data_IF_480222043365
#
_entry.id   IF_480222043365
#
_cell.length_a   1.000
_cell.length_b   1.000
_cell.length_c   1.000
_cell.angle_alpha   90.00
_cell.angle_beta   90.00
_cell.angle_gamma   90.00
#
_symmetry.space_group_name_H-M   'P 1'
#
loop_
_entity.id
_entity.type
_entity.pdbx_description
1 polymer ?
#
# COMPACT_ATOMS: atom_id res chain seq x y z
N UNK A 1 13.80 11.70 -18.46
CA UNK A 1 13.42 10.21 -19.09
C UNK A 1 13.64 9.71 -17.85
N UNK A 2 12.92 9.43 -16.80
CA UNK A 2 12.56 8.65 -15.94
C UNK A 2 12.34 6.99 -16.22
N UNK A 3 13.25 6.25 -16.22
CA UNK A 3 13.31 4.83 -16.15
C UNK A 3 12.41 4.08 -15.57
N UNK A 4 12.01 2.84 -16.11
CA UNK A 4 10.61 2.21 -15.17
C UNK A 4 11.56 1.68 -13.75
N UNK A 5 12.82 1.24 -13.80
CA UNK A 5 13.31 0.89 -12.84
C UNK A 5 13.66 2.13 -11.87
N UNK A 6 13.30 3.46 -11.70
CA UNK A 6 13.64 4.06 -10.82
C UNK A 6 11.71 4.49 -10.24
N UNK A 7 11.08 4.49 -11.05
CA UNK A 7 9.60 3.89 -10.66
C UNK A 7 9.38 3.30 -9.81
N UNK A 8 10.21 1.95 -9.95
CA UNK A 8 9.78 0.34 -9.25
C UNK A 8 10.62 1.09 -8.09
N UNK A 9 12.12 1.28 -7.90
CA UNK A 9 12.74 1.50 -6.76
C UNK A 9 11.71 2.45 -5.68
N UNK A 10 10.99 3.47 -6.02
CA UNK A 10 10.27 4.35 -5.70
C UNK A 10 9.30 3.53 -5.13
N UNK A 11 8.65 3.00 -5.71
CA UNK A 11 7.15 2.46 -5.00
C UNK A 11 7.81 1.70 -4.29
N UNK A 12 8.93 0.77 -4.25
CA UNK A 12 9.39 -0.28 -3.09
C UNK A 12 9.58 0.46 -2.29
N UNK A 13 10.36 1.38 -1.95
CA UNK A 13 10.87 2.63 -1.09
C UNK A 13 9.80 2.47 -0.11
N UNK A 14 8.78 3.51 -0.68
CA UNK A 14 7.62 3.88 -0.45
C UNK A 14 6.78 2.26 0.48
N UNK A 15 6.69 1.52 0.11
CA UNK A 15 6.03 0.54 0.65
C UNK A 15 6.67 -0.26 1.88
N UNK A 16 8.21 -0.01 1.67
CA UNK A 16 9.02 -0.77 2.87
C UNK A 16 8.89 0.50 3.75
N UNK A 17 8.70 1.63 3.65
CA UNK A 17 8.73 2.81 4.78
C UNK A 17 7.28 2.48 5.32
N UNK A 18 6.31 2.10 4.34
CA UNK A 18 4.70 2.05 4.99
C UNK A 18 4.96 1.29 5.77
N UNK A 19 4.95 0.28 5.37
CA UNK A 19 5.17 -1.60 5.82
C UNK A 19 6.20 -1.25 7.57
N UNK A 20 7.47 -0.81 7.43
CA UNK A 20 8.01 -0.23 8.90
C UNK A 20 7.15 0.45 9.89
N UNK A 21 6.59 1.37 9.44
CA UNK A 21 5.70 2.24 9.85
C UNK A 21 4.33 1.32 10.78
N UNK A 22 3.41 0.74 9.88
CA UNK A 22 3.09 0.11 10.39
C UNK A 22 3.22 -1.22 11.17
N UNK A 23 3.86 -1.88 11.54
CA UNK A 23 5.09 -2.66 12.42
C UNK A 23 5.12 -2.02 13.94
N UNK A 24 5.33 -0.78 13.79
CA UNK A 24 5.78 0.05 15.38
C UNK A 24 4.57 0.11 16.06
N UNK A 25 3.26 -0.31 15.45
CA UNK A 25 1.90 -0.06 16.19
C UNK A 25 1.51 -1.27 16.51
N UNK A 26 0.47 -1.19 17.77
CA UNK A 26 -0.31 -1.97 18.12
C UNK A 26 -1.85 -2.47 17.58
N UNK A 27 -2.25 -1.12 17.08
CA UNK A 27 -3.89 -1.72 16.43
C UNK A 27 -3.54 -2.50 15.37
N UNK A 28 -3.50 -4.20 15.32
CA UNK A 28 -3.55 -5.10 14.62
C UNK A 28 -4.95 -5.25 13.23
N UNK A 29 -6.11 -4.75 13.94
CA UNK A 29 -7.18 -4.92 13.32
C UNK A 29 -7.54 -4.15 12.30
N UNK A 30 -6.53 -2.74 11.74
CA UNK A 30 -7.18 -1.88 10.86
C UNK A 30 -6.06 -1.34 9.78
N UNK A 31 -5.04 -2.31 10.21
CA UNK A 31 -3.50 -1.95 9.12
C UNK A 31 -3.94 -2.61 7.42
N UNK A 32 -4.24 -3.02 7.08
CA UNK A 32 -4.36 -2.98 5.62
C UNK A 32 -5.19 -2.28 4.89
N UNK A 33 -6.19 -1.73 5.74
CA UNK A 33 -7.09 -0.54 5.24
C UNK A 33 -5.96 0.98 5.23
N UNK A 34 -5.31 1.08 6.23
CA UNK A 34 -4.84 2.48 6.89
C UNK A 34 -3.12 2.00 6.07
N UNK A 35 -3.05 1.09 6.01
CA UNK A 35 -1.53 1.30 5.02
C UNK A 35 -1.64 0.88 3.93
N UNK A 36 -3.10 0.36 3.09
CA UNK A 36 -2.83 1.02 1.80
C UNK A 36 -3.61 2.65 1.56
N UNK A 37 -4.69 2.70 2.26
CA UNK A 37 -4.53 4.85 2.13
C UNK A 37 -3.14 5.41 1.93
N UNK A 38 -2.13 5.21 3.27
CA UNK A 38 -1.19 5.55 3.35
C UNK A 38 -0.13 5.72 2.16
N UNK A 39 -0.37 4.23 1.73
CA UNK A 39 0.53 3.60 0.50
C UNK A 39 0.30 4.75 -1.01
N UNK A 40 -1.24 4.39 -0.91
CA UNK A 40 -1.74 4.91 -2.51
C UNK A 40 -1.70 6.45 -2.11
N UNK A 41 -1.77 7.37 -1.24
CA UNK A 41 -1.81 8.57 -1.04
C UNK A 41 0.32 9.50 -1.35
N UNK A 42 0.34 8.62 -1.20
CA UNK A 42 2.14 8.74 -1.25
C UNK A 42 2.45 8.29 -2.86
N UNK A 43 1.93 7.52 -3.33
CA UNK A 43 2.23 6.87 -4.89
C UNK A 43 1.63 7.99 -5.57
N UNK A 44 0.45 8.51 -5.20
CA UNK A 44 -0.14 9.48 -6.40
C UNK A 44 0.35 11.08 -5.83
N UNK A 45 0.87 10.89 -4.34
CA UNK A 45 2.13 12.46 -4.81
C UNK A 45 2.86 12.10 -5.37
N UNK A 46 4.07 11.33 -5.95
CA UNK A 46 4.81 10.91 -6.76
C UNK A 46 4.11 10.98 -8.71
N UNK A 47 2.84 11.63 -8.34
CA UNK A 47 2.18 11.22 -10.02
C UNK A 47 2.12 9.70 -10.57
N UNK A 48 2.06 8.95 -9.37
CA UNK A 48 1.94 7.40 -10.08
C UNK A 48 0.26 7.24 -10.07
N UNK A 49 0.22 6.67 -10.69
CA UNK A 49 -1.27 5.68 -10.99
C UNK A 49 -1.81 5.18 -10.57
N UNK A 50 -2.64 5.30 -8.72
CA UNK A 50 -2.41 4.26 -7.81
C UNK A 50 -4.03 4.16 -7.56
N UNK A 51 -5.06 3.59 -7.07
CA UNK A 51 -5.67 2.64 -6.59
C UNK A 51 -5.98 1.73 -5.45
N UNK A 52 -6.50 1.95 -4.24
CA UNK A 52 -6.70 0.96 -3.34
C UNK A 52 -8.25 0.03 -3.66
N UNK A 53 -7.50 -1.10 -3.66
CA UNK A 53 -8.69 -2.06 -3.81
C UNK A 53 -8.98 -2.46 -2.49
N UNK A 54 -10.22 -2.91 -2.45
CA UNK A 54 -10.60 -3.63 -1.31
C UNK A 54 -11.17 -4.57 -1.70
N UNK A 55 -11.41 -6.25 -1.60
CA UNK A 55 -11.52 -7.29 -1.92
C UNK A 55 -11.11 -8.74 -0.78
N UNK A 56 -11.39 -9.77 -1.32
CA UNK A 56 -10.93 -11.16 -0.50
C UNK A 56 -9.83 -11.92 -0.91
N UNK A 57 -8.70 -11.98 -0.08
CA UNK A 57 -7.81 -12.68 -0.27
C UNK A 57 -8.17 -14.41 0.28
N UNK A 58 -7.33 -15.13 -0.35
CA UNK A 58 -7.58 -16.61 -0.41
C UNK A 58 -6.39 -17.54 0.21
N UNK A 59 -5.48 -17.15 1.08
CA UNK A 59 -4.60 -17.71 1.73
C UNK A 59 -4.92 -19.13 2.27
N UNK A 60 -4.07 -20.01 1.71
CA UNK A 60 -4.74 -21.34 1.91
C UNK A 60 -6.34 -21.51 1.77
N UNK A 61 -6.67 -21.37 1.03
CA UNK A 61 -8.57 -21.19 0.45
C UNK A 61 -9.13 -20.96 0.81
N UNK A 62 -8.71 -20.28 2.66
CA UNK A 62 -10.09 -19.39 3.20
C UNK A 62 -9.77 -17.79 3.00
N UNK A 63 -10.98 -17.49 3.24
CA UNK A 63 -11.28 -15.88 2.42
C UNK A 63 -11.41 -15.02 3.40
N UNK A 64 -10.24 -13.87 3.30
CA UNK A 64 -9.93 -13.07 3.89
C UNK A 64 -10.51 -11.84 3.63
N UNK A 65 -11.42 -10.67 4.17
CA UNK A 65 -11.46 -9.61 4.07
C UNK A 65 -9.82 -8.76 3.82
N UNK A 66 -9.77 -7.78 2.63
CA UNK A 66 -7.92 -7.25 3.05
C UNK A 66 -8.57 -6.07 1.63
N UNK A 67 -7.30 -5.37 1.98
CA UNK A 67 -7.24 -3.69 1.37
C UNK A 67 -5.40 -4.26 0.63
N UNK A 68 -5.19 -3.86 -0.51
CA UNK A 68 -3.84 -3.82 -1.49
C UNK A 68 -4.06 -2.62 -2.36
N UNK A 69 -2.58 -1.96 -3.04
CA UNK A 69 -3.09 -1.11 -3.82
C UNK A 69 -2.80 -1.69 -5.27
N UNK A 70 -3.38 -1.26 -6.28
CA UNK A 70 -3.21 -1.42 -7.83
C UNK A 70 -2.46 -0.40 -8.11
N UNK A 71 -1.12 -0.33 -8.67
CA UNK A 71 -0.21 0.84 -9.41
C UNK A 71 -0.08 0.65 -10.94
N UNK A 72 -0.23 1.21 -11.42
CA UNK A 72 -0.23 0.98 -13.17
C UNK A 72 1.34 1.83 -13.38
N UNK A 73 1.88 0.70 -14.37
CA UNK A 73 3.51 1.31 -14.51
C UNK A 73 3.43 0.61 -16.14
N UNK A 74 3.53 2.35 -17.02
CA UNK A 74 3.13 1.88 -18.39
C UNK A 74 2.11 1.28 -18.76
N UNK A 75 1.25 1.59 -18.24
CA UNK A 75 -0.50 0.82 -18.10
C UNK A 75 -0.93 -0.76 -18.11
N UNK A 76 0.20 -1.04 -17.36
CA UNK A 76 -0.01 -2.49 -16.86
C UNK A 76 0.00 -2.02 -15.46
N UNK A 77 -1.53 -3.25 -14.71
CA UNK A 77 -1.28 -2.61 -13.47
C UNK A 77 -0.87 -3.94 -12.81
N UNK A 78 -0.29 -3.32 -11.65
CA UNK A 78 0.87 -4.43 -10.49
C UNK A 78 -0.18 -4.47 -9.17
N UNK A 79 -0.33 -5.51 -8.70
CA UNK A 79 -0.38 -5.55 -7.24
C UNK A 79 0.36 -5.23 -6.33
N UNK A 80 -0.03 -3.88 -5.10
CA UNK A 80 1.11 -3.97 -4.48
C UNK A 80 0.52 -3.97 -2.98
N UNK A 81 1.18 -4.69 -2.20
CA UNK A 81 0.55 -5.10 -1.00
C UNK A 81 1.50 -5.16 0.31
N UNK A 82 1.58 -4.12 1.26
CA UNK A 82 2.69 -4.01 2.30
C UNK A 82 2.29 -4.52 3.49
N UNK A 83 1.01 -5.32 3.73
CA UNK A 83 0.91 -5.81 4.56
C UNK A 83 0.64 -7.33 4.55
N UNK A 84 0.92 -8.21 3.52
CA UNK A 84 0.51 -9.58 3.02
C UNK A 84 1.53 -10.19 3.95
N UNK A 85 2.73 -9.82 3.91
CA UNK A 85 3.94 -10.67 5.73
C UNK A 85 3.63 -10.66 6.58
N UNK A 86 2.59 -9.42 7.30
CA UNK A 86 2.31 -9.27 8.55
C UNK A 86 0.73 -10.90 8.88
N UNK A 87 -0.47 -10.55 7.70
CA UNK A 87 -1.61 -11.76 7.84
C UNK A 87 -0.48 -12.75 7.63
N UNK A 88 0.27 -13.53 6.82
CA UNK A 88 1.02 -14.34 6.94
C UNK A 88 1.94 -14.80 8.18
N UNK A 89 2.39 -14.00 8.63
CA UNK A 89 2.38 -14.19 10.14
C UNK A 89 1.27 -14.55 10.89
N UNK A 90 0.32 -14.12 10.43
CA UNK A 90 -0.88 -14.41 11.44
C UNK A 90 -1.42 -15.82 11.40
N UNK A 91 -1.68 -16.46 9.87
CA UNK A 91 -1.99 -17.33 9.48
C UNK A 91 -0.80 -18.24 9.58
N UNK A 92 0.44 -18.55 9.74
CA UNK A 92 1.71 -19.27 10.22
C UNK A 92 2.17 -19.61 8.64
N UNK A 93 2.02 -18.59 7.72
CA UNK A 93 2.40 -18.92 6.54
C UNK A 93 3.95 -17.84 5.80
N UNK A 94 4.35 -17.97 5.27
CA UNK A 94 5.29 -17.53 4.74
C UNK A 94 5.48 -16.70 3.86
N UNK A 95 4.79 -15.45 3.69
CA UNK A 95 4.49 -14.36 2.54
C UNK A 95 5.86 -13.41 2.73
N UNK A 96 5.95 -12.80 1.47
CA UNK A 96 6.78 -11.82 1.39
C UNK A 96 6.54 -10.77 2.13
N UNK A 97 7.47 -9.93 2.15
CA UNK A 97 7.27 -8.50 3.63
C UNK A 97 6.53 -7.47 2.90
N UNK A 98 6.70 -7.58 1.38
CA UNK A 98 6.13 -5.97 0.35
C UNK A 98 5.63 -7.42 -0.97
N UNK A 99 4.41 -7.27 -1.47
CA UNK A 99 4.49 -7.67 -2.61
C UNK A 99 4.45 -6.92 -3.92
N UNK A 100 4.82 -7.03 -4.90
CA UNK A 100 4.75 -6.26 -6.00
C UNK A 100 4.52 -7.33 -7.28
N UNK A 101 3.81 -7.42 -7.86
CA UNK A 101 3.77 -8.18 -8.83
C UNK A 101 2.67 -8.17 -9.84
N UNK A 102 2.56 -8.30 -11.15
CA UNK A 102 1.82 -8.50 -11.75
C UNK A 102 0.20 -8.56 -11.89
N UNK A 103 -0.99 -8.23 -12.00
CA UNK A 103 -1.89 -8.42 -11.42
C UNK A 103 -2.49 -9.43 -12.09
N UNK A 104 -2.14 -10.37 -13.00
CA UNK A 104 -2.40 -11.91 -13.04
C UNK A 104 -1.42 -12.98 -12.38
N UNK A 105 -0.38 -12.59 -12.44
CA UNK A 105 0.56 -13.69 -11.26
C UNK A 105 -0.09 -13.40 -9.78
N UNK A 106 -1.47 -12.40 -9.67
CA UNK A 106 -1.51 -12.09 -8.16
C UNK A 106 -3.25 -12.81 -7.95
N UNK A 107 -3.96 -13.44 -9.08
CA UNK A 107 -5.11 -13.81 -9.32
C UNK A 107 -5.26 -15.09 -7.94
N UNK A 108 -4.43 -15.78 -8.43
CA UNK A 108 -4.53 -17.65 -7.55
C UNK A 108 -4.84 -17.20 -6.10
N UNK A 109 -4.13 -16.29 -5.32
CA UNK A 109 -4.30 -15.18 -4.06
C UNK A 109 -5.08 -14.22 -3.64
N UNK A 110 -5.09 -13.71 -4.60
CA UNK A 110 -6.00 -12.14 -4.78
C UNK A 110 -7.23 -12.47 -5.37
N UNK A 111 -8.30 -12.49 -4.95
CA UNK A 111 -9.89 -12.26 -5.84
C UNK A 111 -10.02 -11.06 -6.24
N UNK A 112 -11.20 -10.95 -6.64
CA UNK A 112 -11.98 -9.50 -7.51
C UNK A 112 -11.31 -8.42 -6.28
N UNK A 113 -10.81 -7.62 -6.43
CA UNK A 113 -10.75 -6.21 -5.46
C UNK A 113 -12.27 -5.11 -6.08
N UNK A 114 -12.68 -4.64 -5.72
CA UNK A 114 -13.46 -3.45 -6.34
C UNK A 114 -12.75 -2.05 -5.72
N UNK A 115 -12.56 -1.12 -6.32
CA UNK A 115 -12.07 0.33 -6.17
C UNK A 115 -12.91 1.12 -4.45
N UNK A 116 -11.68 1.41 -3.90
CA UNK A 116 -12.17 2.00 -2.47
C UNK A 116 -11.86 3.44 -2.43
N UNK A 117 -12.58 4.42 -2.26
CA UNK A 117 -12.14 5.80 -2.80
C UNK A 117 -11.43 6.16 -1.22
N UNK A 118 -10.17 6.64 -2.02
CA UNK A 118 -9.10 7.56 -1.03
C UNK A 118 -9.91 8.42 0.29
N UNK A 119 -9.26 8.10 1.76
CA UNK A 119 -9.99 8.88 2.33
C UNK A 119 -8.62 9.73 3.10
N UNK A 120 -8.63 11.15 3.62
CA UNK A 120 -7.59 11.23 4.47
C UNK A 120 -7.80 10.85 5.99
N UNK A 121 -9.27 10.42 6.25
CA UNK A 121 -9.38 9.46 7.71
C UNK A 121 -8.85 8.34 7.82
N UNK A 122 -8.34 7.62 6.70
CA UNK A 122 -7.77 6.79 6.49
C UNK A 122 -6.43 6.53 6.77
N UNK A 123 -5.70 7.61 6.85
CA UNK A 123 -4.42 7.95 6.94
C UNK A 123 -4.14 8.13 8.78
N UNK A 124 -3.70 7.15 9.30
CA UNK A 124 -3.19 7.68 11.11
C UNK A 124 -2.10 8.82 10.52
N UNK A 125 -1.91 9.69 11.55
CA UNK A 125 -0.77 10.86 11.48
C UNK A 125 0.32 10.39 11.78
N UNK A 126 0.54 9.52 12.93
CA UNK A 126 1.43 9.02 13.81
C UNK A 126 1.82 8.01 12.43
N UNK A 127 1.77 7.10 12.13
CA UNK A 127 1.94 5.95 10.95
C UNK A 127 2.74 6.82 10.02
N UNK A 128 1.93 7.96 8.99
CA UNK A 128 2.11 8.91 8.15
C UNK A 128 3.55 9.31 8.25
N UNK A 129 3.52 10.17 9.61
CA UNK A 129 4.53 10.79 9.79
C UNK A 129 6.05 9.86 9.90
N UNK A 130 5.91 8.57 10.50
CA UNK A 130 7.13 7.54 10.38
C UNK A 130 7.42 6.84 9.02
N UNK A 131 5.97 6.49 8.33
CA UNK A 131 6.54 6.57 6.89
C UNK A 131 7.56 8.10 6.38
N UNK A 132 6.85 9.18 6.49
CA UNK A 132 7.17 10.17 6.02
C UNK A 132 9.20 10.59 6.57
N UNK A 133 9.20 10.42 7.75
CA UNK A 133 10.59 10.14 8.34
C UNK A 133 11.55 9.13 7.45
N UNK A 134 11.31 7.86 7.20
CA UNK A 134 12.07 6.79 6.49
C UNK A 134 12.35 7.58 5.06
N UNK A 135 11.01 8.06 4.60
CA UNK A 135 11.46 8.63 3.23
C UNK A 135 12.36 10.13 2.96
N UNK A 136 12.30 10.56 4.37
CA UNK A 136 13.32 12.08 4.39
C UNK A 136 12.44 12.97 4.28
N UNK A 137 11.56 12.80 4.33
CA UNK A 137 10.09 13.80 3.87
C UNK A 137 10.08 14.77 4.86
N UNK A 138 10.35 16.40 4.92
CA UNK A 138 10.37 16.83 6.28
C UNK A 138 9.27 17.36 6.20
N UNK A 139 7.94 17.52 5.51
CA UNK A 139 6.63 18.04 5.59
C UNK A 139 6.08 17.52 6.81
N UNK A 140 5.40 17.66 6.73
CA UNK A 140 3.87 17.28 7.97
C UNK A 140 2.81 16.59 7.70
N UNK A 141 2.42 15.83 8.18
CA UNK A 141 1.28 13.98 7.49
C UNK A 141 0.19 15.51 7.03
N UNK A 142 -0.38 17.00 8.31
CA UNK A 142 -1.69 17.50 7.41
C UNK A 142 -0.91 17.69 6.08
N UNK A 143 0.22 18.57 5.86
CA UNK A 143 0.76 19.27 4.64
C UNK A 143 0.84 18.06 3.47
N UNK A 144 1.34 16.98 3.75
CA UNK A 144 1.28 16.15 2.65
C UNK A 144 -0.27 15.07 2.64
N UNK A 145 -0.76 15.16 3.07
CA UNK A 145 -2.39 14.39 3.10
C UNK A 145 -3.24 16.04 2.29
N UNK A 146 -3.18 17.31 2.55
CA UNK A 146 -3.59 18.68 1.69
C UNK A 146 -3.11 18.51 0.16
N UNK A 147 -1.73 17.92 -0.11
CA UNK A 147 -1.15 17.91 -1.23
C UNK A 147 -1.68 16.82 -2.05
N UNK A 148 -2.01 15.63 -1.41
CA UNK A 148 -2.93 14.00 -2.04
C UNK A 148 -3.68 14.57 -2.68
N UNK A 149 -4.68 15.46 -1.64
CA UNK A 149 -6.64 15.66 -1.36
C UNK A 149 -6.75 16.83 -2.59
N UNK A 150 -5.53 17.36 -3.04
CA UNK A 150 -5.33 18.34 -3.90
C UNK A 150 -5.56 17.77 -5.27
N UNK A 151 -4.72 16.84 -5.82
CA UNK A 151 -4.10 15.94 -6.91
C UNK A 151 -5.50 14.87 -7.33
N UNK A 152 -6.12 14.66 -6.16
CA UNK A 152 -7.10 13.57 -6.27
C UNK A 152 -8.39 14.51 -7.37
#
# INVERSE_FOLDING_TARGET
MYCQLDQVKEILAIGAAVRSAVMGYKLQSHWPKSASAITCGLLLRKNLDAFIQKGKIHPNGVAYEHFWVEVYLDGEPFLFDVTIGLLGCTLGQNFPDVMLVPRDEADELYGEGFEYEWSMEDCPRDILQTALNALGVAKSPEEVLKEIAASY
#
